data_IF_534128063440
#
_entry.id   IF_534128063440
#
_cell.length_a   1.000
_cell.length_b   1.000
_cell.length_c   1.000
_cell.angle_alpha   90.00
_cell.angle_beta   90.00
_cell.angle_gamma   90.00
#
_symmetry.space_group_name_H-M   'P 1'
#
loop_
_entity.id
_entity.type
_entity.pdbx_description
1 polymer ?
#
# COMPACT_ATOMS: atom_id res chain seq x y z
N UNK A 1 25.13 -10.48 -6.15
CA UNK A 1 23.96 -10.97 -6.96
C UNK A 1 23.99 -11.91 -6.70
N UNK A 2 23.55 -13.17 -5.86
CA UNK A 2 23.59 -14.76 -5.54
C UNK A 2 22.35 -15.45 -5.35
N UNK A 3 21.10 -14.69 -5.24
CA UNK A 3 19.54 -15.24 -5.36
C UNK A 3 19.37 -16.15 -6.27
N UNK A 4 19.82 -16.21 -7.78
CA UNK A 4 19.53 -17.53 -8.23
C UNK A 4 20.31 -18.63 -7.76
N UNK A 5 21.33 -18.36 -7.11
CA UNK A 5 22.06 -19.47 -7.29
C UNK A 5 21.91 -20.55 -5.70
N UNK A 6 21.21 -19.56 -4.79
CA UNK A 6 20.84 -19.89 -3.45
C UNK A 6 19.20 -20.91 -4.04
N UNK A 7 18.58 -20.19 -4.38
CA UNK A 7 17.30 -20.82 -5.11
C UNK A 7 16.89 -21.70 -6.30
N UNK A 8 18.07 -22.21 -6.67
CA UNK A 8 18.48 -23.10 -8.17
C UNK A 8 17.01 -22.50 -8.99
N UNK A 9 17.04 -21.25 -9.37
CA UNK A 9 16.55 -20.27 -9.78
C UNK A 9 17.18 -20.68 -11.28
N UNK A 10 16.72 -20.79 -12.40
CA UNK A 10 17.09 -20.43 -13.93
C UNK A 10 15.46 -19.64 -14.28
N UNK A 11 16.48 -18.50 -14.80
CA UNK A 11 15.38 -16.96 -15.41
C UNK A 11 15.75 -17.13 -17.08
N UNK A 12 14.82 -17.53 -17.94
CA UNK A 12 14.77 -17.48 -18.96
C UNK A 12 14.56 -16.00 -19.08
N UNK A 13 15.48 -14.90 -19.55
CA UNK A 13 14.78 -13.19 -19.80
C UNK A 13 13.82 -13.36 -20.91
N UNK A 14 14.37 -14.39 -22.08
CA UNK A 14 13.86 -14.34 -23.31
C UNK A 14 12.10 -14.73 -23.54
N UNK A 15 11.90 -15.96 -22.82
CA UNK A 15 10.64 -16.39 -23.02
C UNK A 15 9.89 -15.85 -21.21
N UNK A 16 10.68 -14.72 -20.29
CA UNK A 16 10.16 -13.83 -19.34
C UNK A 16 9.92 -15.37 -18.42
N UNK A 17 11.10 -16.52 -18.31
CA UNK A 17 9.99 -17.39 -17.28
C UNK A 17 10.77 -17.52 -15.82
N UNK A 18 10.94 -18.01 -14.92
CA UNK A 18 11.53 -18.40 -14.03
C UNK A 18 11.23 -19.66 -13.19
N UNK A 19 12.54 -20.54 -13.75
CA UNK A 19 12.06 -22.43 -13.07
C UNK A 19 13.03 -22.08 -11.85
N UNK A 20 11.82 -22.67 -10.81
CA UNK A 20 12.78 -23.13 -9.78
C UNK A 20 13.02 -24.29 -9.76
N UNK A 21 13.83 -25.08 -9.81
CA UNK A 21 14.18 -26.89 -9.76
C UNK A 21 14.80 -27.38 -7.82
N UNK A 22 14.27 -27.87 -7.03
CA UNK A 22 14.76 -28.22 -5.77
C UNK A 22 14.51 -29.55 -5.81
N UNK A 23 15.83 -30.35 -5.57
CA UNK A 23 15.54 -31.28 -5.43
C UNK A 23 14.60 -32.27 -4.37
N UNK A 24 13.90 -31.45 -3.73
CA UNK A 24 12.32 -31.92 -2.72
C UNK A 24 11.09 -31.75 -3.69
N UNK A 25 11.13 -30.64 -3.96
CA UNK A 25 9.87 -29.93 -4.65
C UNK A 25 9.65 -30.53 -5.88
N UNK A 26 8.81 -30.41 -6.58
CA UNK A 26 8.07 -30.36 -7.53
C UNK A 26 8.68 -29.03 -8.62
N UNK A 27 9.22 -29.12 -9.62
CA UNK A 27 9.46 -27.77 -10.50
C UNK A 27 8.73 -26.74 -10.47
N UNK A 28 8.81 -25.18 -9.97
CA UNK A 28 8.11 -24.70 -10.12
C UNK A 28 7.97 -23.62 -11.05
N UNK A 29 7.12 -23.31 -12.34
CA UNK A 29 7.33 -21.87 -13.67
C UNK A 29 6.78 -20.94 -13.15
N UNK A 30 7.19 -19.91 -12.87
CA UNK A 30 7.25 -18.66 -12.71
C UNK A 30 7.03 -18.00 -14.20
N UNK A 31 5.75 -17.99 -14.96
CA UNK A 31 5.95 -16.77 -16.44
C UNK A 31 5.74 -15.53 -16.08
N UNK A 32 6.50 -14.73 -15.81
CA UNK A 32 6.63 -13.31 -15.98
C UNK A 32 5.67 -12.37 -17.21
N UNK A 33 5.07 -11.83 -16.71
CA UNK A 33 3.78 -10.82 -17.37
C UNK A 33 3.53 -11.23 -18.51
N UNK A 34 3.20 -12.69 -18.83
CA UNK A 34 1.66 -13.42 -19.18
C UNK A 34 0.62 -12.27 -19.29
N UNK A 35 0.24 -11.27 -19.74
CA UNK A 35 -0.49 -10.24 -19.96
C UNK A 35 -2.09 -11.51 -19.75
N UNK A 36 -2.42 -11.27 -18.39
CA UNK A 36 -3.41 -11.88 -17.82
C UNK A 36 -4.25 -11.75 -18.55
N UNK A 37 -4.71 -12.55 -19.51
CA UNK A 37 -6.02 -12.19 -20.73
C UNK A 37 -7.07 -11.96 -20.26
N UNK A 38 -7.68 -11.08 -20.57
CA UNK A 38 -8.89 -9.85 -19.41
C UNK A 38 -10.16 -10.97 -19.54
N UNK A 39 -9.88 -12.36 -19.94
CA UNK A 39 -11.19 -13.07 -20.01
C UNK A 39 -10.78 -13.95 -18.61
N UNK A 40 -9.13 -14.51 -18.15
CA UNK A 40 -8.85 -14.89 -17.33
C UNK A 40 -9.32 -14.56 -16.00
N UNK A 41 -9.63 -12.88 -15.69
CA UNK A 41 -10.45 -12.33 -14.41
C UNK A 41 -11.86 -12.35 -14.53
N UNK A 42 -12.51 -12.91 -13.38
CA UNK A 42 -13.47 -12.96 -13.12
C UNK A 42 -13.89 -12.10 -12.56
N UNK A 43 -15.28 -11.59 -12.14
CA UNK A 43 -15.76 -10.59 -10.89
C UNK A 43 -15.97 -11.63 -9.57
N UNK A 44 -16.10 -11.26 -8.57
CA UNK A 44 -16.39 -11.73 -7.14
C UNK A 44 -17.74 -13.05 -7.07
N UNK A 45 -18.37 -12.14 -7.82
CA UNK A 45 -19.76 -12.51 -8.27
C UNK A 45 -20.12 -13.38 -9.05
N UNK A 46 -19.44 -13.76 -10.12
CA UNK A 46 -19.18 -15.15 -11.09
C UNK A 46 -18.60 -16.03 -10.21
N UNK A 47 -17.31 -15.73 -9.66
CA UNK A 47 -16.72 -16.64 -8.90
C UNK A 47 -17.81 -17.19 -8.03
N UNK A 48 -19.07 -16.43 -7.25
CA UNK A 48 -19.48 -17.25 -5.95
C UNK A 48 -20.51 -18.15 -7.01
N UNK A 49 -21.31 -17.90 -7.87
CA UNK A 49 -22.00 -18.58 -8.58
C UNK A 49 -21.29 -19.66 -9.13
N UNK A 50 -20.01 -19.83 -9.57
CA UNK A 50 -19.21 -20.70 -9.69
C UNK A 50 -19.10 -21.86 -8.55
N UNK A 51 -18.75 -21.61 -7.47
CA UNK A 51 -18.87 -22.20 -6.11
C UNK A 51 -20.02 -22.76 -5.85
N UNK A 52 -21.03 -21.98 -5.87
CA UNK A 52 -22.52 -22.31 -6.02
C UNK A 52 -23.02 -23.63 -6.32
N UNK A 53 -21.96 -24.13 -7.83
CA UNK A 53 -22.48 -25.25 -8.97
C UNK A 53 -21.07 -26.06 -8.68
N UNK A 54 -20.85 -25.82 -7.60
CA UNK A 54 -19.63 -27.07 -7.23
C UNK A 54 -18.10 -27.20 -7.85
N UNK A 55 -17.45 -26.25 -8.37
CA UNK A 55 -16.82 -25.92 -8.84
C UNK A 55 -15.51 -26.11 -7.72
N UNK A 56 -14.43 -26.84 -7.89
CA UNK A 56 -13.32 -27.05 -7.04
C UNK A 56 -12.64 -25.32 -7.15
N UNK A 57 -12.06 -24.19 -6.15
CA UNK A 57 -11.57 -23.37 -5.98
C UNK A 57 -10.46 -23.12 -5.08
N UNK A 58 -9.29 -22.69 -5.16
CA UNK A 58 -8.38 -22.37 -4.12
C UNK A 58 -7.95 -20.86 -3.84
N UNK A 59 -8.00 -20.99 -2.87
CA UNK A 59 -7.29 -19.44 -1.84
C UNK A 59 -6.22 -19.71 -1.79
N UNK A 60 -5.60 -18.58 -2.83
CA UNK A 60 -4.08 -18.03 -2.28
C UNK A 60 -3.95 -16.45 -1.55
N UNK A 61 -3.38 -16.86 -0.47
CA UNK A 61 -2.70 -15.65 0.50
C UNK A 61 -1.66 -15.52 0.08
N UNK A 62 -0.91 -13.87 -0.32
CA UNK A 62 0.19 -13.40 0.07
C UNK A 62 0.07 -12.83 0.98
N UNK A 63 1.36 -12.75 1.76
CA UNK A 63 1.69 -12.30 2.85
C UNK A 63 3.32 -11.95 2.73
N UNK A 64 3.34 -10.28 2.67
CA UNK A 64 5.42 -10.30 3.08
C UNK A 64 5.61 -11.11 4.40
N UNK A 65 6.54 -11.92 4.21
CA UNK A 65 7.26 -12.64 5.31
C UNK A 65 8.34 -11.59 6.06
N UNK A 66 8.79 -10.55 4.99
CA UNK A 66 10.12 -9.76 5.93
C UNK A 66 9.67 -8.58 6.28
N UNK A 67 8.39 -8.74 6.85
CA UNK A 67 7.91 -7.79 8.14
C UNK A 67 9.27 -7.26 9.04
N UNK A 68 10.27 -6.89 8.59
CA UNK A 68 11.41 -6.08 9.15
C UNK A 68 10.54 -5.29 10.19
N UNK A 69 10.39 -5.05 11.35
CA UNK A 69 10.61 -3.57 12.23
C UNK A 69 10.82 -2.50 11.45
N UNK A 70 10.01 -1.54 10.25
CA UNK A 70 10.53 -1.07 9.14
C UNK A 70 10.74 -0.06 10.32
N UNK A 71 12.30 0.62 10.37
CA UNK A 71 12.79 1.48 11.81
C UNK A 71 12.84 2.47 10.32
N UNK A 72 12.39 3.78 10.70
CA UNK A 72 11.85 4.85 10.09
C UNK A 72 13.04 5.20 9.23
N UNK A 73 14.65 4.75 9.93
CA UNK A 73 15.77 5.12 9.91
C UNK A 73 15.96 4.21 8.77
N UNK A 74 15.42 2.95 7.74
CA UNK A 74 15.12 2.61 6.66
C UNK A 74 14.59 3.16 5.33
N UNK A 75 13.34 4.34 5.34
CA UNK A 75 12.54 5.04 4.66
C UNK A 75 13.77 6.47 3.88
N UNK A 76 14.00 6.41 2.76
CA UNK A 76 14.61 6.70 2.16
C UNK A 76 14.99 8.60 2.62
N UNK A 77 13.07 8.52 2.63
CA UNK A 77 12.62 9.87 2.87
C UNK A 77 13.14 10.53 3.95
N UNK A 78 13.24 9.59 5.01
CA UNK A 78 13.40 9.86 6.62
C UNK A 78 14.98 10.12 7.01
N UNK A 79 15.10 8.97 6.30
CA UNK A 79 17.12 9.01 6.54
C UNK A 79 17.56 10.47 6.39
N UNK A 80 17.02 11.12 4.87
CA UNK A 80 17.52 11.86 4.54
C UNK A 80 17.00 13.36 4.90
N UNK A 81 16.01 13.49 5.67
CA UNK A 81 15.32 14.33 6.42
C UNK A 81 15.21 14.05 7.94
N UNK A 82 16.34 13.60 8.66
CA UNK A 82 15.69 12.94 10.10
C UNK A 82 15.85 13.89 11.13
N UNK A 83 15.88 15.32 10.32
CA UNK A 83 15.65 16.65 11.38
C UNK A 83 14.45 17.02 11.54
N UNK A 84 13.53 16.94 10.32
CA UNK A 84 12.06 17.28 10.14
C UNK A 84 10.81 15.96 10.64
N UNK A 85 11.80 14.52 10.90
CA UNK A 85 10.84 13.85 11.99
C UNK A 85 11.89 13.41 13.26
N UNK A 86 12.10 14.24 14.26
CA UNK A 86 12.39 14.27 15.27
C UNK A 86 10.71 12.55 16.26
N UNK A 87 11.98 11.92 16.85
CA UNK A 87 11.18 11.07 17.91
C UNK A 87 10.18 11.60 18.74
N UNK A 88 10.15 12.79 19.09
CA UNK A 88 9.09 13.66 19.57
C UNK A 88 9.49 15.14 19.31
N UNK A 89 8.31 15.02 18.71
CA UNK A 89 8.04 16.50 18.43
C UNK A 89 8.22 17.89 18.91
N UNK A 90 8.47 18.96 19.19
CA UNK A 90 9.14 19.84 19.68
C UNK A 90 7.65 20.48 20.29
N UNK A 91 6.74 20.43 21.12
CA UNK A 91 5.35 20.95 21.01
C UNK A 91 4.57 21.59 20.33
N UNK A 92 3.63 22.46 20.56
CA UNK A 92 2.93 23.11 19.67
C UNK A 92 4.07 24.29 19.17
N UNK A 93 4.51 25.27 17.67
CA UNK A 93 5.46 26.14 17.01
C UNK A 93 5.03 27.44 18.37
N UNK A 94 5.94 27.98 18.29
CA UNK A 94 5.54 29.29 19.22
C UNK A 94 4.88 30.24 18.65
N UNK A 95 3.50 30.50 19.46
CA UNK A 95 2.75 32.03 18.39
C UNK A 95 3.40 32.43 17.96
N UNK A 96 3.24 32.19 16.46
CA UNK A 96 3.71 33.57 15.23
C UNK A 96 2.87 34.25 15.09
N UNK A 97 3.22 35.75 15.06
CA UNK A 97 2.16 36.74 14.96
C UNK A 97 2.61 36.72 13.63
N UNK A 98 1.04 35.91 13.06
CA UNK A 98 0.64 35.83 11.66
C UNK A 98 -0.30 36.69 11.77
N UNK A 99 -0.64 37.89 11.13
CA UNK A 99 -1.76 38.60 11.05
C UNK A 99 -2.47 37.65 9.34
N UNK A 100 -3.17 37.31 9.64
CA UNK A 100 -4.33 36.67 9.17
C UNK A 100 -5.45 37.82 8.57
N UNK A 101 -5.14 38.23 7.29
CA UNK A 101 -6.23 39.03 6.53
C UNK A 101 -7.28 38.05 6.05
N UNK A 102 -8.18 38.35 6.72
CA UNK A 102 -9.50 37.46 5.36
C UNK A 102 -10.06 38.70 5.00
N UNK A 103 -9.78 38.61 3.13
CA UNK A 103 -10.69 39.39 2.97
C UNK A 103 -11.82 39.07 2.17
N UNK A 104 -13.01 40.15 2.57
CA UNK A 104 -14.03 39.91 2.07
C UNK A 104 -14.68 40.67 1.06
N UNK A 105 -15.59 40.07 0.07
CA UNK A 105 -16.06 40.51 -1.11
C UNK A 105 -16.91 41.87 -0.73
N UNK A 106 -16.92 42.84 -1.39
CA UNK A 106 -17.63 44.55 -1.18
C UNK A 106 -18.97 44.33 -1.18
N UNK A 107 -19.57 44.46 0.03
CA UNK A 107 -20.57 44.19 0.21
C UNK A 107 -20.91 43.32 1.04
N UNK A 108 -20.45 42.10 1.63
CA UNK A 108 -20.13 41.53 2.55
C UNK A 108 -20.80 41.90 3.75
N UNK A 109 -22.24 41.61 4.56
CA UNK A 109 -22.28 42.21 6.09
C UNK A 109 -21.96 41.09 6.67
N UNK A 110 -21.99 41.67 8.47
CA UNK A 110 -21.61 40.69 9.68
C UNK A 110 -23.26 39.97 9.80
N UNK A 111 -22.85 38.63 9.89
CA UNK A 111 -24.06 37.65 9.88
C UNK A 111 -24.12 37.07 11.33
N UNK A 112 -25.45 37.69 12.43
CA UNK A 112 -25.19 36.68 13.71
C UNK A 112 -26.00 35.68 13.53
N UNK A 113 -25.47 34.38 14.42
CA UNK A 113 -26.73 33.35 14.20
C UNK A 113 -26.43 33.08 15.58
N UNK A 114 -27.92 32.69 16.12
CA UNK A 114 -27.92 32.38 17.45
C UNK A 114 -27.22 30.48 17.86
N UNK A 115 -26.31 30.33 18.85
CA UNK A 115 -25.63 29.51 19.31
C UNK A 115 -26.93 28.42 19.61
N UNK A 116 -26.82 26.99 18.54
CA UNK A 116 -26.95 26.10 19.47
C UNK A 116 -26.88 25.60 20.39
N UNK A 117 -27.62 25.19 21.19
CA UNK A 117 -27.63 24.50 22.52
C UNK A 117 -27.34 23.17 22.39
N UNK A 118 -26.25 22.94 23.02
CA UNK A 118 -25.21 21.67 22.81
C UNK A 118 -26.25 20.54 24.29
N UNK A 119 -26.50 19.19 23.87
CA UNK A 119 -27.32 18.43 24.94
C UNK A 119 -25.63 18.28 26.26
N UNK A 120 -26.28 18.35 27.02
CA UNK A 120 -25.04 18.16 28.59
C UNK A 120 -24.42 16.74 27.79
N UNK A 121 -23.20 16.27 28.59
CA UNK A 121 -23.00 14.71 28.37
C UNK A 121 -23.23 13.84 29.28
#
# INVERSE_FOLDING_TARGET
>A
MHWSEKHHAIIDCHHKEIVISSPRLPEIHFLGDQKILPFCLISALVAGKLLKKGCISYLAHVFDTEIVEVKLENVYIVRDNTDLFPEEFPGIPPEREVEFKIDLLPGTSPIFMATYQMAPA
#
